data_IF_090096102930
#
_entry.id   IF_090096102930
#
_cell.length_a   1.000
_cell.length_b   1.000
_cell.length_c   1.000
_cell.angle_alpha   90.00
_cell.angle_beta   90.00
_cell.angle_gamma   90.00
#
_symmetry.space_group_name_H-M   'P 1'
#
loop_
_entity.id
_entity.type
_entity.pdbx_description
1 polymer ?
#
# COMPACT_ATOMS: atom_id res chain seq x y z
N UNK A 1 5.43 16.22 -7.02
CA UNK A 1 6.13 15.45 -6.53
C UNK A 1 7.49 16.17 -5.81
N UNK A 2 7.90 16.68 -7.28
CA UNK A 2 9.19 17.42 -7.35
C UNK A 2 9.14 19.07 -5.82
N UNK A 3 7.81 19.42 -6.20
CA UNK A 3 8.14 20.66 -4.87
C UNK A 3 8.29 19.82 -3.32
N UNK A 4 7.27 18.45 -3.64
CA UNK A 4 7.51 17.54 -2.22
C UNK A 4 8.73 17.61 -1.57
N UNK A 5 9.97 17.00 -2.60
CA UNK A 5 11.16 16.30 -2.62
C UNK A 5 11.51 17.70 -2.66
N UNK A 6 11.58 18.85 -2.60
CA UNK A 6 12.52 20.30 -2.11
C UNK A 6 12.74 20.74 -0.91
N UNK A 7 10.96 20.65 -0.78
CA UNK A 7 10.76 20.52 0.70
C UNK A 7 11.47 19.97 1.87
N UNK A 8 11.06 18.70 1.74
CA UNK A 8 11.18 18.01 2.31
C UNK A 8 13.01 17.72 2.34
N UNK A 9 14.15 18.27 1.06
CA UNK A 9 15.65 18.18 1.75
C UNK A 9 15.95 19.27 1.98
N UNK A 10 14.75 20.64 1.99
CA UNK A 10 15.44 22.15 2.98
C UNK A 10 14.83 21.84 4.46
N UNK A 11 13.71 21.07 4.91
CA UNK A 11 13.88 20.96 6.15
C UNK A 11 14.58 20.29 7.20
N UNK A 12 15.47 21.20 7.75
CA UNK A 12 16.35 21.04 8.60
C UNK A 12 15.61 20.89 10.50
N UNK A 13 14.82 19.77 10.59
CA UNK A 13 14.31 19.03 11.89
C UNK A 13 13.72 18.61 11.56
N UNK A 14 12.90 18.11 13.32
CA UNK A 14 11.84 16.77 13.23
C UNK A 14 10.50 17.40 12.59
N UNK A 15 9.70 16.19 11.61
CA UNK A 15 8.41 17.22 10.97
C UNK A 15 7.67 16.17 11.55
N UNK A 16 6.09 16.77 11.64
CA UNK A 16 5.10 15.63 11.82
C UNK A 16 4.63 15.60 10.07
N UNK A 17 4.63 14.38 9.94
CA UNK A 17 3.53 14.31 8.62
C UNK A 17 2.28 13.53 8.80
N UNK A 18 1.46 13.91 8.35
CA UNK A 18 0.07 13.21 8.35
C UNK A 18 -0.43 13.21 6.89
N UNK A 19 -1.25 11.77 6.89
CA UNK A 19 -1.94 11.40 5.97
C UNK A 19 -3.68 11.10 6.19
N UNK A 20 -4.16 12.09 5.06
CA UNK A 20 -6.01 12.48 6.04
C UNK A 20 -6.64 11.77 4.40
N UNK A 21 -7.72 11.47 4.65
CA UNK A 21 -8.91 10.84 3.62
C UNK A 21 -10.25 11.37 4.28
N UNK A 22 -10.91 11.43 3.57
CA UNK A 22 -12.40 12.48 3.74
C UNK A 22 -13.10 10.99 3.79
N UNK A 23 -13.82 10.76 5.10
CA UNK A 23 -14.64 9.48 5.25
C UNK A 23 -16.19 9.82 4.39
N UNK A 24 -16.53 8.41 3.52
CA UNK A 24 -17.30 8.02 2.79
C UNK A 24 -17.32 9.23 1.64
N UNK A 25 -16.05 9.85 0.87
CA UNK A 25 -16.18 10.71 0.10
C UNK A 25 -17.07 9.97 -1.57
N UNK A 26 -16.74 8.52 -1.76
CA UNK A 26 -17.33 7.75 -2.55
C UNK A 26 -18.84 7.89 -2.80
N UNK A 27 -19.15 7.90 -1.46
CA UNK A 27 -20.81 8.03 -0.89
C UNK A 27 -21.11 9.40 -1.27
N UNK A 28 -20.64 10.52 -1.34
CA UNK A 28 -20.74 11.83 -1.41
C UNK A 28 -20.94 11.99 -3.21
N UNK A 29 -19.99 11.52 -3.87
CA UNK A 29 -20.28 11.52 -5.35
C UNK A 29 -21.47 10.90 -5.96
N UNK A 30 -21.55 9.38 -5.42
CA UNK A 30 -22.54 8.83 -5.78
C UNK A 30 -23.88 9.20 -5.72
N UNK A 31 -24.05 9.78 -4.36
CA UNK A 31 -25.27 10.53 -3.97
C UNK A 31 -25.54 11.68 -4.63
N UNK A 32 -24.98 13.27 -4.56
CA UNK A 32 -24.79 14.65 -4.70
C UNK A 32 -24.31 14.98 -6.13
N UNK A 33 -23.74 14.05 -6.87
CA UNK A 33 -22.16 13.81 -7.78
C UNK A 33 -21.47 14.22 -7.68
N UNK A 34 -20.49 14.34 -9.07
CA UNK A 34 -19.31 15.09 -8.72
C UNK A 34 -19.21 16.14 -8.23
N UNK A 35 -20.07 17.35 -8.97
CA UNK A 35 -19.54 18.61 -8.20
C UNK A 35 -20.02 18.55 -6.77
N UNK A 36 -20.89 18.38 -6.09
CA UNK A 36 -20.11 18.33 -4.41
C UNK A 36 -19.26 17.91 -4.48
N UNK A 37 -18.61 16.70 -4.91
CA UNK A 37 -17.69 16.53 -4.37
C UNK A 37 -16.21 17.25 -4.15
N UNK A 38 -16.46 17.91 -5.45
CA UNK A 38 -15.39 18.90 -6.08
C UNK A 38 -15.45 20.22 -4.23
N UNK A 39 -17.25 20.80 -4.27
CA UNK A 39 -16.77 21.81 -3.31
C UNK A 39 -16.33 20.96 -1.76
N UNK A 40 -16.95 19.77 -1.96
CA UNK A 40 -16.28 19.21 -0.55
C UNK A 40 -14.97 19.20 -0.56
N UNK A 41 -14.30 18.24 -1.40
CA UNK A 41 -12.56 19.16 -1.46
C UNK A 41 -12.32 20.36 -0.83
N UNK A 42 -12.88 21.19 -1.32
CA UNK A 42 -11.89 22.91 -1.27
C UNK A 42 -12.94 22.86 -0.11
N UNK A 43 -13.93 22.70 0.47
CA UNK A 43 -14.31 22.80 2.05
C UNK A 43 -13.11 22.26 3.00
N UNK A 44 -12.64 20.57 2.61
CA UNK A 44 -11.69 20.61 3.62
C UNK A 44 -10.74 21.41 3.47
N UNK A 45 -10.07 21.43 2.21
CA UNK A 45 -8.62 22.41 2.12
C UNK A 45 -8.76 23.59 2.48
N UNK A 46 -9.85 24.34 2.61
CA UNK A 46 -9.88 25.28 3.35
C UNK A 46 -9.94 25.16 5.05
N UNK A 47 -10.70 24.75 5.44
CA UNK A 47 -10.94 23.93 6.74
C UNK A 47 -9.56 23.41 7.39
N UNK A 48 -8.51 22.64 6.75
CA UNK A 48 -7.46 22.24 6.60
C UNK A 48 -6.39 23.64 7.05
N UNK A 49 -6.51 24.70 5.86
CA UNK A 49 -5.77 25.56 5.77
C UNK A 49 -5.73 26.47 6.71
N UNK A 50 -6.98 26.71 7.89
CA UNK A 50 -7.25 27.92 8.56
C UNK A 50 -6.49 27.33 9.81
N UNK A 51 -6.24 26.17 9.45
CA UNK A 51 -5.26 25.60 11.31
C UNK A 51 -3.83 25.06 11.15
N UNK A 52 -3.45 25.30 10.17
CA UNK A 52 -1.84 25.48 9.84
C UNK A 52 -1.11 26.68 9.45
N UNK A 53 0.14 26.29 9.63
CA UNK A 53 0.90 28.26 9.26
C UNK A 53 1.41 28.13 7.70
N UNK A 54 1.01 29.57 7.40
CA UNK A 54 2.02 29.65 6.02
C UNK A 54 3.66 28.67 5.72
N UNK A 55 4.08 28.63 6.61
CA UNK A 55 4.87 27.53 6.52
C UNK A 55 5.08 26.21 6.56
N UNK A 56 3.95 25.29 7.02
CA UNK A 56 3.05 23.87 6.97
C UNK A 56 2.53 24.14 5.47
N UNK A 57 2.76 22.82 4.92
CA UNK A 57 2.57 22.42 3.50
C UNK A 57 1.58 21.36 3.42
N UNK A 58 0.04 21.58 2.73
CA UNK A 58 -0.80 20.56 2.21
C UNK A 58 -0.82 20.28 1.05
N UNK A 59 -0.60 19.44 0.74
CA UNK A 59 -0.99 18.76 -0.71
C UNK A 59 -2.29 17.79 -0.86
N UNK A 60 -2.66 18.28 -1.68
CA UNK A 60 -3.75 16.67 -2.20
C UNK A 60 -2.60 15.38 -3.13
N UNK A 61 -2.59 14.27 -2.32
CA UNK A 61 -1.80 13.95 -2.50
C UNK A 61 -2.65 12.68 -3.38
N UNK A 62 -4.22 11.95 -3.24
CA UNK A 62 -4.86 11.36 -4.22
C UNK A 62 -6.05 12.03 -4.82
N UNK A 63 -7.24 11.19 -5.02
CA UNK A 63 -8.55 11.45 -5.19
C UNK A 63 -9.33 12.63 -3.87
N UNK A 64 -9.44 11.83 -2.82
CA UNK A 64 -9.96 12.54 -1.59
C UNK A 64 -8.85 12.65 -0.40
N UNK A 65 -7.54 12.50 -0.24
CA UNK A 65 -6.67 11.74 0.50
C UNK A 65 -5.65 13.35 0.17
N UNK A 66 -5.09 13.70 1.38
CA UNK A 66 -4.03 14.95 1.59
C UNK A 66 -3.03 14.21 2.64
N UNK A 67 -2.27 14.76 1.85
CA UNK A 67 -0.90 14.95 2.74
C UNK A 67 -0.51 16.34 3.45
N UNK A 68 -0.10 16.23 4.56
CA UNK A 68 0.28 17.27 5.20
C UNK A 68 1.61 17.56 5.70
N UNK A 69 2.32 18.40 5.81
CA UNK A 69 3.88 18.38 6.45
C UNK A 69 4.02 19.66 7.37
N UNK A 70 4.27 19.00 8.39
CA UNK A 70 4.32 20.54 9.99
C UNK A 70 5.44 20.10 10.01
N UNK A 71 6.27 20.96 9.60
CA UNK A 71 8.08 21.36 10.09
C UNK A 71 8.07 21.96 11.20
N UNK A 72 9.11 21.17 12.00
CA UNK A 72 9.73 22.02 13.34
C UNK A 72 7.99 21.53 14.19
N UNK A 73 7.24 21.22 14.38
CA UNK A 73 6.23 21.14 15.06
C UNK A 73 6.78 20.14 16.36
N UNK A 74 6.50 20.63 17.73
CA UNK A 74 6.84 19.27 18.63
C UNK A 74 5.55 18.21 18.91
N UNK A 75 6.67 17.20 19.10
CA UNK A 75 5.68 16.18 19.40
C UNK A 75 4.63 15.34 20.15
N UNK A 76 4.54 16.12 20.99
CA UNK A 76 3.35 16.28 22.26
C UNK A 76 2.12 17.35 22.04
N UNK A 77 2.42 18.13 20.70
CA UNK A 77 1.92 18.87 19.98
C UNK A 77 1.05 18.48 18.99
N UNK A 78 1.64 17.50 18.10
CA UNK A 78 1.51 17.06 17.09
C UNK A 78 -0.01 16.39 16.97
N UNK A 79 -0.11 15.39 18.09
CA UNK A 79 -1.54 14.85 17.90
C UNK A 79 -2.56 15.71 18.14
N UNK A 80 -2.78 16.97 19.29
CA UNK A 80 -3.33 18.10 19.47
C UNK A 80 -3.39 18.72 18.12
N UNK A 81 -2.69 19.40 17.30
CA UNK A 81 -2.90 19.42 15.93
C UNK A 81 -3.56 18.84 14.95
N UNK A 82 -3.33 17.91 14.87
CA UNK A 82 -4.17 17.08 14.21
C UNK A 82 -5.49 16.86 14.75
N UNK A 83 -6.29 16.75 15.96
CA UNK A 83 -7.60 16.99 16.61
C UNK A 83 -7.97 17.44 16.09
N UNK A 84 -6.92 19.42 16.49
CA UNK A 84 -7.65 20.60 15.63
C UNK A 84 -8.20 20.36 14.07
N UNK A 85 -7.41 19.91 13.46
CA UNK A 85 -7.47 19.89 12.40
C UNK A 85 -8.77 19.21 11.84
N UNK A 86 -9.08 17.86 12.53
CA UNK A 86 -10.42 16.82 12.31
C UNK A 86 -11.56 17.69 12.56
N UNK A 87 -11.75 18.46 13.47
CA UNK A 87 -12.77 18.91 14.61
C UNK A 87 -12.94 20.31 14.00
N UNK A 88 -12.15 20.88 13.64
CA UNK A 88 -12.80 22.00 11.94
C UNK A 88 -13.12 21.73 11.12
N UNK A 89 -12.67 20.22 10.31
CA UNK A 89 -12.95 20.01 9.41
C UNK A 89 -14.87 19.17 9.61
N UNK A 90 -14.96 18.60 10.73
CA UNK A 90 -16.34 18.48 11.28
C UNK A 90 -17.09 19.01 11.29
N UNK A 91 -17.09 20.04 11.56
CA UNK A 91 -17.41 21.73 11.76
C UNK A 91 -18.23 22.49 10.59
N UNK A 92 -17.16 21.77 9.30
CA UNK A 92 -17.62 22.85 8.42
C UNK A 92 -19.19 22.03 7.64
N UNK A 93 -19.68 23.11 6.78
CA UNK A 93 -20.79 22.96 6.09
C UNK A 93 -20.50 23.16 4.50
N UNK A 94 -20.72 21.94 3.68
CA UNK A 94 -20.39 22.07 2.18
C UNK A 94 -21.59 22.95 1.54
N UNK A 95 -20.86 23.82 0.64
CA UNK A 95 -22.42 24.88 0.27
C UNK A 95 -23.04 23.95 -0.52
N UNK A 96 -24.05 24.52 -0.47
CA UNK A 96 -25.67 24.15 -1.23
C UNK A 96 -26.31 22.88 -0.60
N UNK A 97 -25.39 21.95 0.23
CA UNK A 97 -25.68 20.77 0.84
C UNK A 97 -25.21 20.95 2.35
N UNK A 98 -26.45 21.67 3.52
CA UNK A 98 -26.28 21.63 4.92
C UNK A 98 -26.40 20.05 5.36
N UNK A 99 -26.99 19.30 4.66
CA UNK A 99 -27.20 17.95 5.16
C UNK A 99 -25.85 16.75 5.40
N UNK A 100 -24.96 17.41 4.29
CA UNK A 100 -23.76 16.59 4.32
C UNK A 100 -22.38 16.84 5.00
N UNK A 101 -22.51 15.79 5.98
CA UNK A 101 -21.15 15.81 7.30
C UNK A 101 -19.73 15.55 6.84
N UNK A 102 -19.17 16.29 6.76
CA UNK A 102 -17.42 16.41 6.58
C UNK A 102 -16.89 15.38 8.19
N UNK A 103 -16.30 14.41 7.45
CA UNK A 103 -15.44 13.90 8.81
C UNK A 103 -14.23 13.48 7.93
N UNK A 104 -12.79 13.05 8.90
CA UNK A 104 -11.69 13.10 7.96
C UNK A 104 -10.82 12.24 8.89
N UNK A 105 -10.22 10.67 8.49
CA UNK A 105 -9.33 9.54 8.84
C UNK A 105 -8.21 9.99 8.90
N UNK A 106 -7.61 10.49 9.71
CA UNK A 106 -6.16 10.67 9.95
C UNK A 106 -4.95 10.37 10.50
N UNK A 107 -4.00 9.79 10.16
CA UNK A 107 -2.77 9.26 10.23
C UNK A 107 -1.78 10.13 10.20
N UNK A 108 -1.16 9.75 11.71
CA UNK A 108 0.61 10.85 11.73
C UNK A 108 1.63 10.65 12.17
N UNK A 109 2.40 10.58 11.44
CA UNK A 109 3.68 10.15 12.19
C UNK A 109 4.85 11.19 11.84
N UNK A 110 5.74 11.25 13.21
CA UNK A 110 7.04 11.85 13.23
C UNK A 110 8.19 11.30 12.79
N UNK A 111 8.58 12.57 12.17
CA UNK A 111 9.69 12.47 11.24
C UNK A 111 10.78 12.42 12.19
N UNK A 112 12.15 11.80 12.21
CA UNK A 112 13.33 12.19 12.96
C UNK A 112 14.44 12.60 11.63
N UNK A 113 15.56 12.91 12.35
CA UNK A 113 16.40 12.89 11.19
C UNK A 113 17.06 11.76 10.52
N UNK A 114 17.14 10.59 11.12
CA UNK A 114 17.66 9.59 10.51
C UNK A 114 16.26 8.69 9.75
N UNK A 115 15.33 9.23 9.47
CA UNK A 115 13.89 8.33 8.66
C UNK A 115 14.18 8.67 7.78
N UNK A 116 13.95 8.04 6.57
CA UNK A 116 14.01 8.06 5.49
C UNK A 116 12.09 8.94 4.98
N UNK A 117 12.01 9.83 4.69
CA UNK A 117 10.73 10.69 4.03
C UNK A 117 9.51 9.27 3.91
N UNK A 118 9.72 8.61 2.52
CA UNK A 118 8.97 7.72 2.47
C UNK A 118 8.77 6.07 3.58
N UNK A 119 9.65 6.29 4.64
CA UNK A 119 9.02 5.41 5.75
C UNK A 119 8.36 6.39 6.61
N UNK A 120 8.09 7.27 6.69
CA UNK A 120 7.36 8.26 7.47
C UNK A 120 5.85 8.53 6.96
N UNK A 121 5.93 8.73 5.64
CA UNK A 121 4.92 8.78 5.27
C UNK A 121 3.80 7.35 4.94
N UNK A 122 4.75 6.28 5.29
CA UNK A 122 4.25 4.77 5.02
C UNK A 122 3.81 4.73 6.06
N UNK A 123 4.14 5.20 7.28
CA UNK A 123 3.98 4.83 8.90
C UNK A 123 2.48 5.61 8.91
N UNK A 124 2.19 6.70 8.31
CA UNK A 124 1.58 7.82 8.68
C UNK A 124 0.32 7.11 7.95
N UNK A 125 0.38 6.77 6.62
CA UNK A 125 -0.66 5.57 5.65
C UNK A 125 -1.34 4.75 6.67
N UNK A 126 -0.53 3.80 7.38
CA UNK A 126 -0.71 2.35 7.65
C UNK A 126 -1.86 3.06 9.75
N UNK A 127 -1.51 4.48 10.03
CA UNK A 127 -1.99 5.14 10.76
C UNK A 127 -3.33 5.43 10.44
N UNK A 128 -3.61 6.32 9.38
CA UNK A 128 -4.58 6.73 8.91
C UNK A 128 -5.81 5.76 8.28
N UNK A 129 -5.80 4.03 7.94
CA UNK A 129 -5.97 2.99 7.70
C UNK A 129 -6.66 2.62 9.11
N UNK A 130 -5.84 2.69 10.15
CA UNK A 130 -6.61 2.46 11.86
C UNK A 130 -7.66 3.82 11.90
N UNK A 131 -7.22 4.51 11.06
CA UNK A 131 -8.33 5.85 12.17
C UNK A 131 -9.19 5.89 10.59
N UNK A 132 -9.30 5.28 9.84
CA UNK A 132 -10.80 4.96 8.99
C UNK A 132 -11.57 3.72 9.63
N UNK A 133 -11.11 2.38 10.24
CA UNK A 133 -11.61 1.66 10.93
C UNK A 133 -12.85 2.07 12.08
N UNK A 134 -12.84 3.55 12.32
CA UNK A 134 -13.61 4.33 13.13
C UNK A 134 -14.25 5.37 12.89
N UNK A 135 -13.47 6.10 11.55
CA UNK A 135 -14.21 7.15 11.06
C UNK A 135 -13.87 8.44 12.34
N UNK A 136 -13.73 9.48 11.38
CA UNK A 136 -13.88 10.92 11.98
C UNK A 136 -12.49 10.75 13.08
N UNK A 137 -11.56 10.24 13.03
CA UNK A 137 -10.73 10.01 13.99
C UNK A 137 -8.94 10.10 13.58
N UNK A 138 -8.02 10.14 14.84
CA UNK A 138 -7.02 10.29 14.64
C UNK A 138 -5.84 9.30 14.99
N UNK A 139 -4.99 8.73 14.52
CA UNK A 139 -4.01 8.14 14.93
C UNK A 139 -2.96 8.04 14.18
N UNK A 140 -1.57 8.01 15.99
CA UNK A 140 -0.58 8.78 15.61
C UNK A 140 0.67 7.98 16.22
N UNK A 141 1.50 7.84 15.71
CA UNK A 141 2.21 7.16 16.24
C UNK A 141 3.03 7.72 17.83
N UNK A 142 3.21 7.05 18.64
CA UNK A 142 3.69 7.04 19.97
C UNK A 142 5.00 6.77 20.42
N UNK A 143 5.75 6.73 21.14
CA UNK A 143 7.04 6.70 21.07
C UNK A 143 7.11 4.90 21.19
N UNK A 144 6.43 4.38 22.17
CA UNK A 144 5.95 2.62 22.69
C UNK A 144 5.70 2.35 21.00
N UNK A 145 4.45 2.72 20.16
CA UNK A 145 4.69 1.97 18.75
C UNK A 145 5.47 2.10 17.79
N UNK A 146 6.57 3.31 17.77
CA UNK A 146 7.56 3.50 17.26
C UNK A 146 8.81 1.92 17.35
N UNK A 147 9.03 1.81 18.39
CA UNK A 147 9.67 0.39 18.88
C UNK A 147 8.90 -0.88 18.50
N UNK A 148 7.63 -0.90 18.63
CA UNK A 148 6.89 -1.87 17.98
C UNK A 148 6.95 -1.91 16.37
N UNK A 149 6.65 -0.66 15.82
CA UNK A 149 6.49 -0.75 14.52
C UNK A 149 7.78 -0.94 14.02
N UNK A 150 9.46 -0.64 13.84
CA UNK A 150 10.58 -0.68 13.39
C UNK A 150 10.71 -2.25 13.71
N UNK A 151 10.52 -3.32 14.84
CA UNK A 151 10.09 -4.61 14.77
C UNK A 151 9.49 -5.15 13.91
N UNK A 152 7.96 -4.89 13.79
CA UNK A 152 6.55 -5.02 12.83
C UNK A 152 7.24 -4.84 11.49
N UNK A 153 7.46 -3.48 10.95
CA UNK A 153 8.15 -3.10 9.57
C UNK A 153 9.22 -4.08 9.38
N UNK A 154 10.25 -4.62 10.07
CA UNK A 154 11.44 -5.83 9.80
C UNK A 154 10.53 -7.15 10.04
N UNK A 155 9.33 -7.22 10.54
CA UNK A 155 8.92 -8.48 10.70
C UNK A 155 7.65 -8.42 9.49
N UNK A 156 7.17 -8.03 8.74
CA UNK A 156 5.67 -7.95 8.03
C UNK A 156 6.08 -7.18 6.33
N UNK A 157 7.06 -7.07 6.08
CA UNK A 157 7.30 -7.03 4.41
C UNK A 157 6.72 -8.13 3.42
N UNK A 158 5.65 -8.42 2.69
CA UNK A 158 5.22 -9.07 2.22
C UNK A 158 6.10 -10.00 1.69
N UNK A 159 5.81 -11.08 1.70
CA UNK A 159 7.48 -12.40 1.25
C UNK A 159 7.07 -12.30 -0.50
N UNK A 160 7.41 -12.05 -0.98
CA UNK A 160 7.76 -12.34 -3.06
C UNK A 160 8.33 -14.01 -2.80
N UNK A 161 8.14 -15.02 -3.66
CA UNK A 161 9.05 -16.07 -3.96
C UNK A 161 9.05 -15.91 -5.68
N UNK A 162 10.65 -15.42 -6.00
CA UNK A 162 11.41 -15.27 -6.65
C UNK A 162 11.13 -16.84 -7.34
N UNK A 163 11.17 -17.60 -8.75
CA UNK A 163 11.35 -18.32 -9.52
C UNK A 163 11.74 -18.52 -10.56
N UNK A 164 13.18 -18.51 -10.62
CA UNK A 164 13.62 -18.62 -12.31
C UNK A 164 15.05 -19.42 -12.36
N UNK A 165 15.72 -20.17 -13.39
CA UNK A 165 16.77 -20.58 -13.33
C UNK A 165 17.24 -19.58 -13.53
N UNK A 166 17.73 -18.68 -13.99
CA UNK A 166 18.65 -17.69 -14.43
C UNK A 166 18.67 -16.61 -13.16
N UNK A 167 20.40 -16.82 -12.12
CA UNK A 167 20.45 -15.95 -11.46
C UNK A 167 20.26 -14.84 -11.53
N UNK A 168 20.53 -14.41 -13.20
CA UNK A 168 20.51 -12.98 -13.80
C UNK A 168 18.96 -12.52 -13.47
N UNK A 169 17.81 -13.14 -13.92
CA UNK A 169 16.90 -12.60 -13.85
C UNK A 169 16.32 -12.31 -12.46
N UNK A 170 16.70 -13.42 -11.26
CA UNK A 170 16.12 -13.30 -9.89
C UNK A 170 16.75 -11.85 -9.54
N UNK A 171 18.24 -11.56 -9.85
CA UNK A 171 18.78 -10.38 -9.00
C UNK A 171 17.95 -9.38 -9.61
N UNK A 172 17.88 -9.21 -11.24
CA UNK A 172 17.00 -8.26 -11.62
C UNK A 172 15.54 -7.75 -10.76
N UNK A 173 15.12 -9.12 -11.16
CA UNK A 173 13.68 -8.59 -10.31
C UNK A 173 13.75 -8.43 -8.46
N UNK A 174 14.78 -9.29 -8.13
CA UNK A 174 14.93 -8.41 -6.38
C UNK A 174 15.49 -7.05 -6.24
N UNK A 175 16.33 -6.56 -7.41
CA UNK A 175 16.62 -5.03 -7.24
C UNK A 175 15.30 -4.27 -7.44
N UNK A 176 14.01 -4.91 -8.56
CA UNK A 176 12.94 -3.84 -8.66
C UNK A 176 12.28 -4.09 -7.48
N UNK A 177 12.07 -5.26 -6.50
CA UNK A 177 11.14 -5.20 -5.83
C UNK A 177 11.80 -4.99 -4.09
N UNK A 178 12.81 -5.39 -3.51
CA UNK A 178 13.71 -5.41 -2.61
C UNK A 178 13.37 -4.72 -1.51
N UNK A 179 13.33 -3.34 -1.72
CA UNK A 179 13.18 -1.88 -1.35
C UNK A 179 11.60 -2.05 -0.36
N UNK A 180 10.37 -2.53 -0.82
CA UNK A 180 9.15 -2.65 -0.11
C UNK A 180 8.77 -4.23 -0.09
N UNK A 181 9.79 -5.67 -0.50
CA UNK A 181 9.29 -6.77 -0.01
C UNK A 181 10.74 -7.19 0.46
N UNK A 182 10.02 -8.68 0.81
CA UNK A 182 11.20 -9.51 0.93
C UNK A 182 10.94 -10.86 0.27
N UNK A 183 12.39 -10.46 -0.42
CA UNK A 183 12.70 -11.66 -1.49
C UNK A 183 13.29 -13.28 -0.82
N UNK A 184 12.34 -14.26 -1.25
CA UNK A 184 12.51 -15.41 -1.13
C UNK A 184 13.22 -15.70 -2.92
N UNK A 185 14.55 -16.84 -3.24
CA UNK A 185 14.71 -17.24 -4.63
C UNK A 185 14.59 -18.73 -4.40
N UNK A 186 13.88 -19.26 -5.34
CA UNK A 186 14.19 -20.46 -6.18
C UNK A 186 14.87 -20.63 -7.44
N UNK A 187 15.55 -21.75 -7.83
CA UNK A 187 16.20 -22.48 -9.47
C UNK A 187 15.34 -23.11 -10.14
N UNK A 188 14.19 -23.61 -9.53
CA UNK A 188 13.47 -24.75 -10.20
C UNK A 188 12.14 -24.76 -9.38
N UNK A 189 10.86 -25.19 -10.21
CA UNK A 189 9.50 -25.52 -9.65
C UNK A 189 9.80 -26.56 -8.62
N UNK A 190 10.51 -27.68 -8.21
CA UNK A 190 10.77 -28.19 -6.94
C UNK A 190 11.07 -27.54 -5.54
N UNK A 191 11.63 -26.58 -6.14
CA UNK A 191 12.32 -25.96 -4.82
C UNK A 191 11.29 -24.98 -4.34
N UNK A 192 10.73 -24.47 -5.54
CA UNK A 192 9.41 -24.01 -5.05
C UNK A 192 8.41 -23.99 -4.34
N UNK A 193 7.90 -25.05 -4.91
CA UNK A 193 7.11 -26.40 -4.19
C UNK A 193 7.70 -26.92 -2.57
N UNK A 194 8.99 -26.80 -2.28
CA UNK A 194 9.39 -27.01 -0.98
C UNK A 194 9.29 -25.91 -0.03
N UNK A 195 9.62 -24.49 -0.69
CA UNK A 195 9.50 -23.34 -0.14
C UNK A 195 8.07 -23.34 0.27
N UNK A 196 7.24 -22.90 -0.78
CA UNK A 196 5.64 -22.83 -0.44
C UNK A 196 5.23 -23.96 0.62
N UNK A 197 5.57 -25.42 0.66
CA UNK A 197 5.76 -26.21 1.60
C UNK A 197 5.84 -25.57 3.12
N UNK A 198 6.85 -25.22 3.26
CA UNK A 198 8.03 -25.52 4.47
C UNK A 198 7.90 -24.03 5.06
N UNK A 199 7.07 -22.86 4.33
CA UNK A 199 7.05 -21.72 4.51
C UNK A 199 5.67 -21.17 4.43
N UNK A 200 4.31 -21.75 4.68
CA UNK A 200 2.65 -22.01 4.32
C UNK A 200 2.23 -20.91 5.45
N UNK A 201 1.64 -20.04 4.45
CA UNK A 201 0.59 -18.75 4.90
C UNK A 201 2.27 -17.25 5.66
N UNK A 202 3.66 -18.01 4.91
CA UNK A 202 4.30 -16.64 4.91
C UNK A 202 4.81 -15.71 3.58
N UNK A 203 4.44 -16.84 2.26
CA UNK A 203 4.79 -16.37 0.85
C UNK A 203 3.56 -15.90 0.87
N UNK A 204 3.60 -14.31 0.24
CA UNK A 204 2.35 -13.20 -0.30
C UNK A 204 1.90 -13.48 -1.54
N UNK A 205 3.09 -13.85 -2.49
CA UNK A 205 3.30 -13.96 -4.17
C UNK A 205 4.32 -15.05 -4.54
N UNK A 206 4.19 -15.22 -5.61
CA UNK A 206 5.01 -16.10 -6.43
C UNK A 206 5.23 -15.38 -7.72
N UNK A 207 6.75 -15.02 -7.93
CA UNK A 207 7.32 -14.67 -9.27
C UNK A 207 7.09 -15.84 -10.32
N UNK A 208 6.81 -16.40 -10.96
CA UNK A 208 7.44 -18.24 -11.64
C UNK A 208 7.78 -17.87 -12.79
N UNK A 209 8.70 -18.09 -13.58
CA UNK A 209 9.00 -18.32 -14.85
C UNK A 209 9.01 -19.73 -15.90
N UNK A 210 8.55 -19.86 -16.63
CA UNK A 210 7.67 -20.81 -17.11
C UNK A 210 8.55 -22.36 -17.43
N UNK A 211 9.88 -21.60 -18.20
CA UNK A 211 10.81 -22.18 -18.44
C UNK A 211 12.04 -22.79 -17.68
N UNK A 212 12.19 -23.67 -17.10
CA UNK A 212 12.94 -24.05 -15.54
C UNK A 212 13.63 -25.60 -16.25
N UNK A 213 14.68 -25.88 -15.47
CA UNK A 213 14.79 -27.43 -15.46
C UNK A 213 14.40 -28.38 -14.42
N UNK A 214 14.00 -29.30 -14.32
CA UNK A 214 13.60 -30.15 -13.19
C UNK A 214 11.94 -30.16 -13.20
N UNK A 215 11.27 -29.17 -13.10
CA UNK A 215 9.87 -28.71 -12.93
C UNK A 215 9.58 -27.11 -13.45
N UNK A 216 8.73 -27.20 -14.88
CA UNK A 216 8.36 -26.18 -15.43
C UNK A 216 7.62 -25.23 -14.70
N UNK A 217 7.22 -23.81 -14.93
CA UNK A 217 5.73 -23.41 -14.52
C UNK A 217 4.89 -23.98 -14.43
N UNK A 218 4.44 -24.10 -15.79
CA UNK A 218 3.06 -24.84 -15.73
C UNK A 218 2.82 -26.03 -14.80
N UNK A 219 4.05 -27.19 -14.57
CA UNK A 219 3.13 -28.14 -13.74
C UNK A 219 3.41 -27.41 -12.13
N UNK A 220 4.30 -26.76 -11.91
CA UNK A 220 4.08 -25.82 -10.48
C UNK A 220 2.91 -25.24 -10.47
N UNK A 221 1.96 -24.46 -11.09
CA UNK A 221 0.80 -24.06 -11.43
C UNK A 221 -0.30 -25.29 -11.03
N UNK A 222 -0.11 -26.12 -11.60
CA UNK A 222 -1.39 -27.61 -12.21
C UNK A 222 -0.98 -27.89 -10.35
N UNK A 223 0.13 -28.26 -9.79
CA UNK A 223 0.07 -28.44 -8.74
C UNK A 223 -0.36 -27.52 -7.64
N UNK A 224 -0.34 -26.32 -7.61
CA UNK A 224 -0.62 -25.19 -6.68
C UNK A 224 -2.24 -25.04 -7.21
N UNK A 225 -2.61 -25.67 -7.67
CA UNK A 225 -4.37 -25.49 -8.49
C UNK A 225 -4.70 -27.25 -7.48
N UNK A 226 -3.90 -28.27 -7.81
CA UNK A 226 -5.08 -29.37 -7.36
C UNK A 226 -4.62 -29.41 -5.64
N UNK A 227 -3.86 -28.54 -5.20
CA UNK A 227 -3.42 -28.65 -3.68
C UNK A 227 -4.55 -27.84 -2.96
N UNK A 228 -4.36 -26.43 -3.99
CA UNK A 228 -5.36 -25.28 -3.51
C UNK A 228 -4.64 -24.36 -2.93
N UNK A 229 -3.42 -24.58 -2.95
CA UNK A 229 -2.54 -23.40 -2.17
C UNK A 229 -2.70 -22.05 -3.30
N UNK A 230 -2.75 -22.34 -4.83
CA UNK A 230 -2.89 -21.00 -5.56
C UNK A 230 -4.46 -19.92 -5.26
N UNK A 231 -5.10 -20.57 -4.15
CA UNK A 231 -6.55 -19.56 -4.15
C UNK A 231 -5.94 -18.45 -2.83
N UNK A 232 -4.81 -19.34 -1.86
CA UNK A 232 -4.18 -18.69 -0.56
C UNK A 232 -3.02 -17.76 -1.41
N UNK A 233 -1.95 -18.25 -2.57
CA UNK A 233 -0.86 -17.33 -3.09
C UNK A 233 -1.09 -17.52 -3.90
N UNK A 234 -1.17 -16.07 -4.56
CA UNK A 234 -1.33 -15.73 -6.11
C UNK A 234 0.33 -15.75 -6.94
N UNK A 235 0.01 -16.32 -8.35
CA UNK A 235 0.81 -16.45 -8.95
C UNK A 235 0.87 -15.57 -10.07
N UNK A 236 2.19 -14.75 -10.42
CA UNK A 236 2.44 -14.63 -11.52
C UNK A 236 3.48 -14.76 -12.21
N UNK A 237 2.76 -15.35 -13.61
CA UNK A 237 3.58 -15.88 -14.09
C UNK A 237 4.69 -15.29 -14.87
N UNK A 238 5.98 -15.02 -15.31
CA UNK A 238 6.64 -14.52 -15.91
C UNK A 238 7.36 -14.96 -17.70
N UNK A 239 7.45 -14.80 -18.82
CA UNK A 239 8.10 -15.40 -19.93
C UNK A 239 8.61 -14.86 -20.73
N UNK A 240 9.50 -15.33 -21.82
CA UNK A 240 9.12 -14.73 -23.11
C UNK A 240 8.38 -15.49 -23.81
N UNK A 241 7.79 -16.47 -23.73
CA UNK A 241 7.04 -16.80 -24.69
C UNK A 241 5.93 -16.06 -24.32
N UNK A 242 5.15 -15.35 -25.23
CA UNK A 242 3.71 -14.09 -25.60
C UNK A 242 3.28 -15.18 -26.68
N UNK A 243 2.54 -16.61 -26.64
CA UNK A 243 1.83 -16.79 -27.70
C UNK A 243 0.14 -17.09 -26.78
N UNK A 244 -0.62 -16.69 -27.42
CA UNK A 244 -1.92 -16.80 -27.08
C UNK A 244 -2.48 -17.86 -25.86
N UNK A 245 -1.53 -19.24 -26.79
CA UNK A 245 -1.56 -20.34 -26.37
C UNK A 245 -1.46 -20.38 -24.73
N UNK A 246 -0.11 -20.47 -24.43
CA UNK A 246 0.75 -19.92 -23.37
C UNK A 246 -0.17 -19.19 -22.20
N UNK A 247 -0.36 -18.06 -22.87
CA UNK A 247 -0.93 -17.11 -21.77
C UNK A 247 -2.55 -17.35 -21.40
N UNK A 248 -3.36 -17.94 -22.25
CA UNK A 248 -4.34 -18.50 -22.12
C UNK A 248 -4.02 -20.13 -20.90
N UNK A 249 -3.53 -20.85 -21.20
CA UNK A 249 -3.27 -21.89 -20.03
C UNK A 249 -2.38 -21.76 -18.85
N UNK A 250 -1.82 -20.59 -18.12
CA UNK A 250 -1.81 -19.82 -17.72
C UNK A 250 -2.96 -19.62 -16.67
N UNK A 251 -3.80 -18.41 -17.45
CA UNK A 251 -4.86 -17.92 -16.34
C UNK A 251 -6.30 -19.25 -16.76
N UNK A 252 -6.13 -20.30 -17.25
CA UNK A 252 -6.56 -21.35 -17.09
C UNK A 252 -6.54 -22.60 -15.68
N UNK A 253 -5.01 -22.52 -15.44
CA UNK A 253 -4.05 -23.05 -14.92
C UNK A 253 -4.36 -22.43 -13.08
N UNK A 254 -4.96 -21.02 -13.17
CA UNK A 254 -5.42 -20.38 -12.05
C UNK A 254 -4.43 -19.60 -12.03
N UNK A 255 -3.27 -18.97 -13.08
CA UNK A 255 -2.42 -17.50 -12.75
C UNK A 255 -3.44 -15.96 -12.55
N UNK A 256 -2.52 -15.57 -11.87
CA UNK A 256 -3.32 -14.17 -11.05
C UNK A 256 -3.34 -13.36 -12.06
N UNK A 257 -1.70 -12.87 -13.03
CA UNK A 257 -1.54 -12.32 -14.17
C UNK A 257 -0.24 -12.63 -14.41
N UNK A 258 0.03 -12.44 -16.05
CA UNK A 258 1.30 -12.40 -16.44
C UNK A 258 1.84 -11.57 -17.02
N UNK A 259 3.42 -11.66 -17.58
CA UNK A 259 4.21 -10.74 -17.71
C UNK A 259 4.69 -10.81 -18.72
N UNK A 260 5.46 -10.59 -19.94
CA UNK A 260 6.25 -10.77 -20.70
C UNK A 260 7.09 -10.38 -20.82
N UNK A 261 8.76 -10.87 -21.17
CA UNK A 261 10.11 -10.28 -21.35
C UNK A 261 10.22 -10.12 -22.73
N UNK A 262 10.87 -8.78 -23.03
CA UNK A 262 11.42 -7.89 -21.72
C UNK A 262 10.47 -7.09 -21.48
N UNK A 263 10.49 -7.02 -19.93
CA UNK A 263 9.51 -6.35 -18.99
C UNK A 263 10.04 -4.75 -18.69
N UNK A 264 9.12 -4.10 -18.48
CA UNK A 264 9.93 -2.65 -17.40
C UNK A 264 9.27 -2.50 -15.98
N UNK A 265 10.23 -2.47 -15.63
CA UNK A 265 10.76 -2.63 -14.33
C UNK A 265 9.25 -1.88 -13.09
N UNK A 266 8.69 -0.96 -13.86
CA UNK A 266 7.50 -0.19 -13.36
C UNK A 266 6.23 -0.96 -13.50
N UNK A 267 5.92 -1.78 -14.61
CA UNK A 267 5.03 -2.56 -14.99
C UNK A 267 5.13 -3.62 -13.92
N UNK A 268 6.15 -4.43 -13.89
CA UNK A 268 6.56 -5.87 -13.19
C UNK A 268 5.67 -5.22 -11.08
N UNK A 269 6.70 -4.16 -10.84
CA UNK A 269 6.55 -3.42 -9.52
C UNK A 269 4.63 -3.18 -9.56
N UNK A 270 4.19 -2.40 -9.93
CA UNK A 270 2.54 -2.50 -10.29
C UNK A 270 1.71 -3.60 -10.14
N UNK A 271 1.82 -4.47 -11.25
CA UNK A 271 1.39 -5.56 -11.07
C UNK A 271 1.64 -6.58 -9.72
N UNK A 272 2.47 -6.66 -9.36
CA UNK A 272 3.18 -7.36 -7.86
C UNK A 272 1.95 -6.75 -6.96
N UNK A 273 2.75 -5.44 -6.86
CA UNK A 273 1.79 -4.17 -5.23
C UNK A 273 0.28 -4.52 -6.09
N UNK A 274 -0.52 -4.44 -7.31
CA UNK A 274 -1.77 -4.44 -6.90
C UNK A 274 -2.23 -5.94 -6.68
N UNK A 275 -1.74 -7.16 -7.04
CA UNK A 275 -2.26 -8.44 -6.79
C UNK A 275 -2.19 -8.40 -5.11
N UNK A 276 -1.06 -8.51 -4.59
CA UNK A 276 -0.60 -8.42 -3.13
C UNK A 276 -1.74 -7.37 -2.33
N UNK A 277 -1.70 -6.36 -2.96
CA UNK A 277 -3.37 -5.71 -2.22
C UNK A 277 -4.62 -6.17 -2.13
N UNK A 278 -4.93 -6.53 -3.53
CA UNK A 278 -5.83 -7.26 -3.81
C UNK A 278 -6.42 -8.66 -2.76
N UNK A 279 -5.65 -9.73 -2.82
CA UNK A 279 -5.18 -10.75 -2.24
C UNK A 279 -4.89 -10.46 -0.50
N UNK A 280 -4.73 -9.57 0.06
CA UNK A 280 -5.02 -9.23 1.57
C UNK A 280 -6.02 -8.62 1.81
N UNK A 281 -6.83 -7.87 0.79
CA UNK A 281 -8.16 -7.64 0.65
C UNK A 281 -9.38 -8.78 0.97
N UNK A 282 -9.04 -9.92 0.19
CA UNK A 282 -9.42 -10.83 0.24
C UNK A 282 -9.84 -11.83 1.52
N UNK A 283 -8.30 -11.80 1.94
CA UNK A 283 -8.03 -12.31 2.75
C UNK A 283 -8.54 -11.81 4.57
N UNK A 284 -8.79 -10.85 4.68
CA UNK A 284 -9.55 -9.87 5.43
C UNK A 284 -10.64 -10.22 5.56
N UNK A 285 -11.00 -10.33 4.59
CA UNK A 285 -13.35 -10.31 4.20
C UNK A 285 -13.45 -11.48 4.37
N UNK A 286 -12.71 -12.63 4.24
CA UNK A 286 -12.63 -13.86 4.97
C UNK A 286 -12.40 -14.52 6.12
N UNK A 287 -12.02 -13.53 7.08
CA UNK A 287 -11.24 -13.28 8.28
C UNK A 287 -12.39 -13.38 9.16
N UNK A 288 -13.01 -11.38 8.61
CA UNK A 288 -14.23 -11.34 9.54
C UNK A 288 -15.54 -12.08 9.13
N UNK A 289 -15.99 -12.78 8.38
CA UNK A 289 -17.24 -13.50 7.89
C UNK A 289 -16.72 -15.03 8.61
N UNK A 290 -14.92 -15.21 9.23
CA UNK A 290 -15.77 -16.29 10.21
C UNK A 290 -15.06 -16.31 11.75
N UNK A 291 -14.89 -15.17 12.06
CA UNK A 291 -15.04 -14.53 13.11
C UNK A 291 -16.59 -14.27 13.87
N UNK A 292 -17.59 -14.15 12.92
CA UNK A 292 -19.20 -14.72 13.40
C UNK A 292 -19.67 -15.63 13.58
#
# INVERSE_FOLDING_TARGET
RRYYEEVVRNNIGPSGIALMDIDDFKICNDTYGHHAGDLALETVAKAIRSCIRETDLLIRYGGDEFLLVLPGIPADYFKVKLEQIRTAVQQTVVPGYPHFRLSLSIGGAMQTLADPMENVVRRADLLMYQAKNHKDAVAVDTQDSRLAAQEQVLEEKPVILLVDDSMMNRMMLAGILGDDYRILEAENGKQCLELLRAKAGQISLVLLDINMPVMDGFEVLRTMNTNHTIEDVPVIMISSDDSEEAIREAYELGASDYVNRPFDAKIVYRRVSNTIKLYAKQRRLVQMVSDQ
#
